data_IF_680310373076
#
_entry.id   IF_680310373076
#
_cell.length_a   1.000
_cell.length_b   1.000
_cell.length_c   1.000
_cell.angle_alpha   90.00
_cell.angle_beta   90.00
_cell.angle_gamma   90.00
#
_symmetry.space_group_name_H-M   'P 1'
#
loop_
_entity.id
_entity.type
_entity.pdbx_description
1 polymer ?
#
# COMPACT_ATOMS: atom_id res chain seq x y z
N UNK A 1 12.36 -2.88 10.09
CA UNK A 1 11.90 -2.20 8.80
C UNK A 1 12.75 -3.15 7.37
N UNK A 2 13.33 -3.83 6.99
CA UNK A 2 14.44 -4.60 6.40
C UNK A 2 14.13 -4.53 5.27
N UNK A 3 13.06 -5.01 4.49
CA UNK A 3 12.24 -5.06 3.52
C UNK A 3 11.50 -3.81 3.11
N UNK A 4 10.83 -3.60 4.01
CA UNK A 4 10.14 -1.73 4.04
C UNK A 4 11.40 -0.97 3.16
N UNK A 5 12.49 -0.68 4.65
CA UNK A 5 13.53 0.17 3.54
C UNK A 5 14.19 0.15 2.59
N UNK A 6 15.07 -1.30 1.97
CA UNK A 6 15.09 -1.75 1.00
C UNK A 6 14.18 -1.19 -0.23
N UNK A 7 12.73 -1.48 -0.11
CA UNK A 7 11.78 -1.35 -1.27
C UNK A 7 11.38 0.28 -1.65
N UNK A 8 11.43 1.12 -0.27
CA UNK A 8 11.31 2.33 -0.13
C UNK A 8 12.81 3.41 -1.12
N UNK A 9 13.59 2.90 -0.72
CA UNK A 9 14.97 3.45 -1.09
C UNK A 9 15.45 2.82 -2.46
N UNK A 10 14.96 1.26 -2.95
CA UNK A 10 15.05 1.39 -4.39
C UNK A 10 13.88 2.14 -5.25
N UNK A 11 12.60 2.54 -4.85
CA UNK A 11 11.67 2.74 -5.33
C UNK A 11 12.32 4.53 -5.71
N UNK A 12 13.22 5.08 -4.81
CA UNK A 12 13.47 6.65 -4.92
C UNK A 12 14.70 6.66 -5.58
N UNK A 13 15.37 5.52 -5.36
CA UNK A 13 16.56 5.60 -6.55
C UNK A 13 16.56 5.31 -7.68
N UNK A 14 15.37 4.53 -8.14
CA UNK A 14 15.06 4.25 -9.39
C UNK A 14 14.29 5.96 -10.23
N UNK A 15 14.10 6.89 -9.37
CA UNK A 15 13.83 8.42 -9.48
C UNK A 15 15.00 9.08 -10.18
N UNK A 16 16.27 8.61 -9.52
CA UNK A 16 17.64 8.95 -9.91
C UNK A 16 17.97 9.32 -11.01
N UNK A 17 18.53 10.03 -11.94
CA UNK A 17 19.58 10.23 -13.34
C UNK A 17 20.64 9.26 -13.30
N UNK A 18 21.46 9.05 -12.10
CA UNK A 18 22.88 8.47 -11.45
C UNK A 18 22.50 7.05 -11.98
N UNK A 19 23.35 6.56 -12.48
CA UNK A 19 23.54 5.12 -13.19
C UNK A 19 23.85 4.05 -11.78
N UNK A 20 24.83 5.02 -11.07
CA UNK A 20 24.94 3.90 -9.80
C UNK A 20 23.67 4.27 -8.89
N UNK A 21 23.01 4.77 -8.73
CA UNK A 21 21.50 4.71 -8.29
C UNK A 21 20.71 3.40 -8.76
N UNK A 22 20.55 3.56 -10.25
CA UNK A 22 19.59 2.57 -10.48
C UNK A 22 20.45 1.05 -10.56
N UNK A 23 21.76 0.74 -10.66
CA UNK A 23 22.76 -0.49 -10.05
C UNK A 23 22.27 -0.99 -8.99
N UNK A 24 22.65 0.34 -7.99
CA UNK A 24 21.85 0.02 -6.24
C UNK A 24 20.36 -0.26 -6.32
N UNK A 25 19.77 -0.11 -7.08
CA UNK A 25 18.02 -0.33 -6.33
C UNK A 25 18.02 -1.75 -7.18
N UNK A 26 18.49 -2.13 -8.43
CA UNK A 26 18.66 -3.36 -8.87
C UNK A 26 18.76 -4.08 -7.90
N UNK A 27 20.19 -4.46 -6.94
CA UNK A 27 21.22 -5.31 -6.31
C UNK A 27 19.98 -5.24 -5.25
N UNK A 28 19.08 -4.35 -4.61
CA UNK A 28 18.14 -3.97 -3.28
C UNK A 28 17.00 -5.06 -3.54
N UNK A 29 16.72 -4.65 -4.97
CA UNK A 29 15.43 -5.43 -5.22
C UNK A 29 15.96 -7.01 -5.75
N UNK A 30 17.00 -7.31 -6.24
CA UNK A 30 17.48 -8.83 -6.32
C UNK A 30 17.40 -9.23 -4.86
N UNK A 31 18.11 -8.73 -4.53
CA UNK A 31 17.79 -9.54 -2.65
C UNK A 31 16.43 -10.04 -2.16
N UNK A 32 15.81 -8.78 -2.66
CA UNK A 32 13.96 -9.48 -2.15
C UNK A 32 13.26 -10.43 -2.73
N UNK A 33 13.66 -10.75 -3.88
CA UNK A 33 13.13 -11.83 -5.09
C UNK A 33 12.87 -12.81 -3.97
N UNK A 34 14.06 -13.83 -3.38
CA UNK A 34 13.89 -15.04 -2.66
C UNK A 34 13.10 -14.94 -1.32
N UNK A 35 13.10 -13.73 -0.97
CA UNK A 35 12.26 -13.39 -0.23
C UNK A 35 10.80 -13.15 0.06
N UNK A 36 10.23 -13.16 -1.43
CA UNK A 36 8.77 -13.85 -0.96
C UNK A 36 8.12 -14.59 -0.46
N UNK A 37 7.01 -14.88 -0.14
CA UNK A 37 6.55 -16.28 0.66
C UNK A 37 5.94 -16.67 -0.46
N UNK A 38 5.92 -17.85 -0.63
CA UNK A 38 5.19 -18.85 -2.24
C UNK A 38 4.77 -19.80 -1.63
N UNK A 39 4.98 -20.72 -0.31
CA UNK A 39 5.01 -21.60 0.30
C UNK A 39 4.06 -21.82 1.64
N UNK A 40 4.63 -21.03 2.65
CA UNK A 40 3.98 -20.75 3.91
C UNK A 40 2.61 -20.08 3.24
N UNK A 41 1.66 -20.91 3.84
CA UNK A 41 0.00 -20.49 4.40
C UNK A 41 0.36 -19.80 6.17
N UNK A 42 0.05 -18.43 5.97
CA UNK A 42 -0.14 -17.67 7.47
C UNK A 42 -1.37 -17.52 7.68
N UNK A 43 -1.20 -16.96 8.98
CA UNK A 43 -2.53 -16.42 9.48
C UNK A 43 -3.77 -16.17 8.94
N UNK A 44 -3.61 -15.62 7.64
CA UNK A 44 -4.09 -15.41 6.47
C UNK A 44 -4.69 -15.65 5.99
N UNK A 45 -4.45 -17.23 6.23
CA UNK A 45 -5.72 -17.78 5.48
C UNK A 45 -6.97 -18.41 6.30
N UNK A 46 -7.00 -17.98 7.53
CA UNK A 46 -8.32 -17.84 7.84
C UNK A 46 -9.78 -17.54 7.21
N UNK A 47 -9.19 -16.18 6.87
CA UNK A 47 -9.96 -15.44 5.90
C UNK A 47 -10.24 -15.62 4.69
N UNK A 48 -8.91 -15.90 3.95
CA UNK A 48 -8.41 -16.48 2.34
C UNK A 48 -7.83 -17.83 2.12
N UNK A 49 -8.53 -18.95 2.81
CA UNK A 49 -7.81 -20.33 2.24
C UNK A 49 -7.39 -20.73 1.15
N UNK A 50 -8.19 -20.22 -0.33
CA UNK A 50 -7.92 -20.05 -1.28
C UNK A 50 -6.78 -19.86 -1.98
N UNK A 51 -6.71 -18.47 -1.53
CA UNK A 51 -5.43 -17.71 -2.03
C UNK A 51 -4.05 -18.32 -2.06
N UNK A 52 -3.59 -17.85 -3.35
CA UNK A 52 -2.01 -18.51 -2.81
C UNK A 52 -1.01 -17.83 -2.35
N UNK A 53 0.06 -18.14 -1.66
CA UNK A 53 0.90 -17.08 -0.95
C UNK A 53 1.50 -16.16 -2.08
N UNK A 54 1.79 -15.25 -1.65
CA UNK A 54 2.47 -13.89 -2.97
C UNK A 54 3.00 -13.09 -2.06
N UNK A 55 2.92 -12.76 -1.18
CA UNK A 55 3.23 -11.36 -0.15
C UNK A 55 4.96 -11.12 0.09
N UNK A 56 5.40 -10.12 0.72
CA UNK A 56 6.63 -10.24 1.80
C UNK A 56 6.20 -9.89 3.06
N UNK A 57 7.36 -9.82 3.97
CA UNK A 57 6.58 -9.46 5.78
C UNK A 57 7.64 -8.11 5.75
N UNK A 58 7.41 -6.94 6.19
CA UNK A 58 8.16 -6.39 6.88
C UNK A 58 10.04 -6.60 7.20
N UNK A 59 9.90 -8.13 7.85
CA UNK A 59 10.86 -8.27 8.73
C UNK A 59 12.24 -9.03 7.89
N UNK A 60 12.99 -9.74 7.86
CA UNK A 60 14.37 -10.59 7.13
C UNK A 60 13.72 -11.66 6.67
N UNK A 61 12.80 -12.09 7.58
CA UNK A 61 11.94 -13.65 7.96
C UNK A 61 10.95 -13.76 8.72
N UNK A 62 9.64 -13.25 8.22
CA UNK A 62 8.59 -14.33 8.92
C UNK A 62 7.29 -14.27 8.48
N UNK A 63 7.27 -15.69 7.27
CA UNK A 63 6.64 -16.02 6.36
C UNK A 63 5.04 -16.56 7.14
N UNK A 64 4.82 -16.30 8.29
CA UNK A 64 3.32 -16.43 8.31
C UNK A 64 2.70 -15.06 8.25
N UNK A 65 3.13 -14.05 8.85
CA UNK A 65 2.79 -12.52 8.90
C UNK A 65 3.25 -11.62 7.27
N UNK A 66 3.15 -12.02 6.27
CA UNK A 66 3.65 -11.01 5.19
C UNK A 66 2.30 -10.13 5.23
N UNK A 67 2.80 -9.38 4.76
CA UNK A 67 1.56 -7.56 4.86
C UNK A 67 1.58 -7.31 3.46
N UNK A 68 0.32 -6.21 3.07
CA UNK A 68 -0.12 -6.34 1.93
C UNK A 68 0.78 -4.42 1.51
N UNK A 69 0.98 -4.07 2.81
CA UNK A 69 1.74 -2.91 2.46
C UNK A 69 3.46 -3.23 1.95
N UNK A 70 3.80 -3.53 2.66
CA UNK A 70 5.40 -4.09 2.17
C UNK A 70 5.21 -4.95 0.38
N UNK A 71 4.27 -5.43 0.46
CA UNK A 71 4.25 -6.55 -0.71
C UNK A 71 3.70 -5.47 -1.50
N UNK A 72 2.79 -4.34 -1.23
CA UNK A 72 2.64 -3.21 -2.44
C UNK A 72 4.01 -2.27 -2.70
N UNK A 73 4.62 -1.60 -1.95
CA UNK A 73 5.83 -1.39 -2.62
C UNK A 73 6.75 -2.37 -2.82
N UNK A 74 7.35 -3.36 -2.14
CA UNK A 74 7.95 -4.29 -3.24
C UNK A 74 8.11 -4.61 -4.61
N UNK A 75 6.88 -4.90 -4.68
CA UNK A 75 6.39 -4.74 -6.25
C UNK A 75 6.15 -3.63 -7.19
N UNK A 76 5.52 -2.53 -6.36
CA UNK A 76 5.91 -1.38 -7.45
C UNK A 76 7.38 -0.78 -7.64
N UNK A 77 7.94 -0.78 -6.42
CA UNK A 77 9.67 -0.95 -7.14
C UNK A 77 10.33 -1.57 -7.98
N UNK A 78 9.91 -3.21 -7.58
CA UNK A 78 9.97 -4.02 -9.08
C UNK A 78 9.98 -3.50 -10.50
N UNK A 79 8.34 -3.13 -10.23
CA UNK A 79 7.39 -2.66 -11.58
C UNK A 79 8.50 -1.45 -12.24
N UNK A 80 8.84 -0.70 -11.78
CA UNK A 80 9.53 0.64 -12.28
C UNK A 80 11.09 0.00 -12.38
N UNK A 81 11.99 -0.71 -11.80
CA UNK A 81 13.40 -1.00 -11.80
C UNK A 81 12.98 -1.83 -13.56
N UNK A 82 12.31 -2.47 -13.19
CA UNK A 82 12.05 -3.51 -14.67
C UNK A 82 12.24 -2.78 -15.53
N UNK A 83 10.72 -1.60 -15.56
CA UNK A 83 10.65 -0.98 -16.44
C UNK A 83 11.61 -0.27 -17.09
N UNK A 84 12.47 0.65 -16.07
CA UNK A 84 13.31 1.51 -16.68
C UNK A 84 14.97 0.81 -17.46
N UNK A 85 14.77 -0.30 -16.71
CA UNK A 85 16.14 -0.89 -17.42
C UNK A 85 15.73 -2.37 -18.59
N UNK A 86 14.20 -2.45 -19.07
CA UNK A 86 14.01 -3.28 -19.83
C UNK A 86 14.07 -4.58 -19.73
N UNK A 87 14.58 -5.04 -18.79
CA UNK A 87 14.37 -6.61 -18.46
C UNK A 87 12.80 -6.84 -18.17
N UNK A 88 12.46 -8.15 -17.92
CA UNK A 88 11.61 -8.52 -17.36
C UNK A 88 11.69 -9.51 -15.97
N UNK A 89 12.56 -9.71 -15.48
CA UNK A 89 12.95 -11.00 -15.10
C UNK A 89 11.94 -10.95 -13.50
N UNK A 90 11.00 -9.36 -12.58
CA UNK A 90 10.38 -9.73 -11.62
C UNK A 90 9.10 -9.95 -12.27
N UNK A 91 8.70 -10.65 -13.75
CA UNK A 91 7.23 -10.55 -14.24
C UNK A 91 6.86 -11.73 -13.09
N UNK A 92 7.60 -12.80 -12.42
CA UNK A 92 6.81 -13.74 -12.06
C UNK A 92 6.36 -13.05 -10.40
N UNK A 93 7.39 -12.55 -9.85
CA UNK A 93 7.00 -12.52 -8.43
C UNK A 93 6.16 -11.27 -8.31
N UNK A 94 5.49 -10.16 -9.61
CA UNK A 94 5.09 -9.00 -9.79
C UNK A 94 3.52 -9.83 -10.42
N UNK A 95 3.52 -10.95 -10.90
CA UNK A 95 2.16 -11.86 -11.09
C UNK A 95 1.30 -12.25 -10.03
N UNK A 96 2.43 -12.77 -9.24
CA UNK A 96 2.09 -13.66 -7.87
C UNK A 96 1.66 -12.73 -6.97
N UNK A 97 2.41 -11.37 -6.77
CA UNK A 97 2.00 -10.69 -5.87
C UNK A 97 0.57 -9.60 -5.80
N UNK A 98 0.40 -9.31 -7.19
CA UNK A 98 -0.99 -8.83 -7.73
C UNK A 98 -1.94 -9.85 -7.59
N UNK A 99 -2.10 -11.05 -7.75
CA UNK A 99 -2.56 -12.13 -7.02
C UNK A 99 -3.22 -12.47 -5.39
N UNK A 100 -2.02 -12.46 -4.97
CA UNK A 100 -2.23 -12.26 -3.26
C UNK A 100 -2.84 -10.58 -2.81
N UNK A 101 -2.56 -9.78 -3.38
CA UNK A 101 -3.03 -8.40 -2.64
C UNK A 101 -4.52 -8.30 -3.51
N UNK A 102 -4.98 -8.41 -4.46
CA UNK A 102 -6.09 -8.31 -5.14
C UNK A 102 -7.05 -9.88 -4.19
N UNK A 103 -6.54 -10.54 -3.62
CA UNK A 103 -7.37 -11.84 -2.98
C UNK A 103 -7.38 -11.58 -1.36
N UNK A 104 -6.58 -10.66 -0.91
CA UNK A 104 -6.30 -9.91 0.63
C UNK A 104 -7.34 -8.47 0.60
N UNK A 105 -8.08 -8.52 -0.21
CA UNK A 105 -8.91 -7.39 -0.24
C UNK A 105 -10.45 -7.67 0.44
N UNK A 106 -10.52 -7.31 1.51
CA UNK A 106 -11.72 -7.18 2.15
C UNK A 106 -12.58 -7.27 1.59
N UNK A 107 -14.17 -7.28 2.13
CA UNK A 107 -15.49 -7.01 1.40
C UNK A 107 -16.04 -5.76 1.61
N UNK A 108 -15.45 -4.59 1.98
CA UNK A 108 -15.93 -3.26 2.28
C UNK A 108 -15.18 -2.51 1.09
N UNK A 109 -14.17 -3.20 0.87
CA UNK A 109 -13.18 -2.41 -0.92
C UNK A 109 -11.65 -2.22 0.17
N UNK A 110 -11.58 -2.15 0.83
CA UNK A 110 -10.16 -1.80 1.38
C UNK A 110 -9.27 -2.56 1.67
N UNK A 111 -8.15 -2.25 2.20
CA UNK A 111 -7.35 -3.88 2.85
C UNK A 111 -6.54 -3.22 4.33
N UNK A 112 -6.81 -3.72 5.25
CA UNK A 112 -6.03 -3.94 6.48
C UNK A 112 -4.49 -4.31 5.59
N UNK A 113 -3.35 -4.39 7.32
CA UNK A 113 -2.01 -4.70 6.74
C UNK A 113 -1.75 -6.45 6.71
N UNK A 114 -2.72 -7.46 7.18
CA UNK A 114 -2.02 -8.16 7.37
C UNK A 114 -3.36 -9.45 7.18
N UNK A 115 -4.27 -9.12 7.55
CA UNK A 115 -5.91 -9.56 7.50
C UNK A 115 -7.04 -9.27 6.74
N UNK A 116 -7.65 -9.89 6.24
CA UNK A 116 -8.77 -9.32 5.46
C UNK A 116 -10.35 -9.79 6.17
N UNK A 117 -11.49 -8.75 6.05
CA UNK A 117 -12.39 -8.13 7.16
C UNK A 117 -12.08 -8.44 8.83
N UNK A 118 -10.84 -7.78 9.15
CA UNK A 118 -10.83 -7.73 10.65
C UNK A 118 -11.38 -6.91 10.99
N UNK A 119 -12.67 -6.35 11.09
CA UNK A 119 -13.51 -5.54 11.45
C UNK A 119 -14.79 -5.84 12.71
N UNK A 120 -14.27 -6.50 13.34
CA UNK A 120 -14.77 -7.12 15.25
C UNK A 120 -14.89 -6.35 15.99
N UNK A 121 -15.05 -4.74 15.62
CA UNK A 121 -14.67 -3.65 16.50
C UNK A 121 -15.33 -3.96 17.75
N UNK A 122 -16.20 -4.47 18.37
CA UNK A 122 -17.20 -5.05 19.11
C UNK A 122 -15.44 -5.88 20.41
N UNK A 123 -14.75 -6.41 20.20
CA UNK A 123 -13.44 -7.04 21.13
C UNK A 123 -12.91 -5.99 21.53
N UNK A 124 -12.63 -4.16 20.64
CA UNK A 124 -12.13 -3.47 21.83
C UNK A 124 -12.70 -2.98 22.69
N UNK A 125 -14.16 -3.55 23.12
CA UNK A 125 -14.93 -3.18 23.88
C UNK A 125 -14.68 -4.13 25.39
N UNK A 126 -13.11 -4.80 25.46
CA UNK A 126 -13.02 -6.07 26.42
C UNK A 126 -11.81 -4.83 27.47
N UNK A 127 -11.97 -5.67 28.61
CA UNK A 127 -11.08 -4.69 29.40
C UNK A 127 -9.70 -5.19 29.34
N UNK A 128 -9.63 -6.11 28.41
CA UNK A 128 -7.92 -6.72 27.85
C UNK A 128 -7.15 -5.57 26.43
N UNK A 129 -8.42 -4.61 25.78
CA UNK A 129 -8.36 -4.28 24.69
C UNK A 129 -8.14 -2.28 25.15
N UNK A 130 -7.50 -1.87 25.99
CA UNK A 130 -7.45 -0.75 26.81
C UNK A 130 -6.82 0.18 25.66
N UNK A 131 -5.62 -0.46 24.84
CA UNK A 131 -5.24 0.56 23.72
C UNK A 131 -5.68 0.52 22.34
N UNK A 132 -7.19 -0.26 22.20
CA UNK A 132 -7.90 0.25 21.10
C UNK A 132 -7.14 -0.33 19.93
N UNK A 133 -6.43 -1.22 19.61
CA UNK A 133 -5.70 -1.41 18.47
C UNK A 133 -5.79 -3.27 18.07
N UNK A 134 -6.42 -3.94 18.88
CA UNK A 134 -6.62 -5.46 19.10
C UNK A 134 -6.95 -5.76 17.62
N UNK A 135 -7.09 -5.01 16.66
CA UNK A 135 -7.84 -5.37 15.20
C UNK A 135 -7.26 -4.98 14.22
N UNK A 136 -7.00 -5.42 13.17
CA UNK A 136 -6.40 -4.98 11.82
C UNK A 136 -7.45 -4.87 10.29
N UNK A 137 -8.89 -3.43 10.85
CA UNK A 137 -9.76 -3.30 10.30
C UNK A 137 -8.71 -2.66 8.86
N UNK A 138 -9.43 -2.42 7.86
CA UNK A 138 -8.72 -1.77 6.98
C UNK A 138 -8.63 -0.18 6.91
N UNK A 139 -7.71 0.47 6.35
CA UNK A 139 -7.31 1.77 6.44
C UNK A 139 -6.62 2.66 4.95
N UNK A 140 -7.04 3.92 5.26
CA UNK A 140 -6.68 5.04 4.21
C UNK A 140 -5.44 4.56 3.53
N UNK A 141 -4.45 4.83 4.29
CA UNK A 141 -2.87 4.67 3.94
C UNK A 141 -2.54 3.08 3.03
N UNK A 142 -2.99 1.91 3.59
CA UNK A 142 -3.01 0.82 2.94
C UNK A 142 -3.15 0.61 1.78
N UNK A 143 -5.19 0.68 2.33
CA UNK A 143 -5.65 0.93 0.78
C UNK A 143 -5.05 1.77 -0.42
N UNK A 144 -4.74 2.82 -0.39
CA UNK A 144 -4.28 3.79 -0.94
C UNK A 144 -2.83 3.17 -2.02
N UNK A 145 -2.20 2.67 -0.97
CA UNK A 145 -0.78 1.98 -1.47
C UNK A 145 -1.30 0.60 -2.18
N UNK A 146 -2.34 -0.05 -1.94
CA UNK A 146 -2.33 -1.12 -2.90
C UNK A 146 -3.62 -1.10 -4.42
N UNK A 147 -3.83 0.62 -4.13
CA UNK A 147 -4.36 0.99 -5.54
C UNK A 147 -3.32 1.34 -6.21
N UNK A 148 -2.18 2.40 -5.75
CA UNK A 148 -1.12 2.36 -6.03
C UNK A 148 -0.50 1.60 -7.26
N UNK A 149 -0.36 0.06 -6.42
CA UNK A 149 0.52 -1.03 -6.85
C UNK A 149 -0.44 -1.18 -8.40
N UNK A 150 -1.83 -1.51 -8.10
CA UNK A 150 -2.62 -2.05 -8.85
C UNK A 150 -2.66 -1.02 -10.33
N UNK A 151 -2.71 -0.15 -10.00
CA UNK A 151 -2.61 1.44 -11.03
C UNK A 151 -0.97 1.19 -11.83
N UNK A 152 -0.36 1.27 -10.98
CA UNK A 152 1.09 1.14 -11.88
C UNK A 152 1.02 -0.43 -12.61
N UNK A 153 0.40 -1.41 -12.40
CA UNK A 153 0.56 -2.68 -13.24
C UNK A 153 -0.58 -2.21 -14.20
N UNK A 154 -1.38 -1.33 -13.99
CA UNK A 154 -1.91 -0.89 -15.24
C UNK A 154 -3.54 -1.32 -15.50
N UNK A 155 -3.77 -1.61 -14.18
CA UNK A 155 -5.40 -1.64 -13.53
C UNK A 155 -5.86 -0.76 -13.78
N UNK A 156 -7.20 -0.02 -14.06
CA UNK A 156 -8.24 1.04 -14.14
C UNK A 156 -9.58 0.62 -13.56
N UNK A 157 -10.33 1.79 -12.86
CA UNK A 157 -11.34 1.45 -12.60
C UNK A 157 -12.54 1.29 -13.72
N UNK A 158 -12.56 1.23 -14.93
CA UNK A 158 -12.86 0.34 -15.68
C UNK A 158 -12.78 -1.23 -16.15
N UNK A 159 -11.61 -1.73 -15.52
CA UNK A 159 -10.88 -2.74 -15.25
C UNK A 159 -11.25 -3.73 -14.36
N UNK A 160 -12.04 -3.72 -13.49
CA UNK A 160 -12.55 -4.40 -12.39
C UNK A 160 -13.50 -3.80 -10.90
N UNK A 161 -13.42 -4.60 -10.36
CA UNK A 161 -14.26 -4.24 -8.98
C UNK A 161 -13.20 -4.10 -8.14
N UNK A 162 -12.19 -4.76 -7.94
CA UNK A 162 -11.32 -4.69 -7.00
C UNK A 162 -10.44 -2.00 -6.90
N UNK A 163 -10.12 -1.98 -8.09
CA UNK A 163 -9.99 -0.60 -7.71
C UNK A 163 -11.23 0.06 -7.63
N UNK A 164 -12.67 -0.09 -8.60
CA UNK A 164 -13.66 0.46 -7.92
C UNK A 164 -14.08 0.81 -6.30
N UNK A 165 -13.79 -0.39 -5.43
CA UNK A 165 -14.11 -0.66 -4.38
C UNK A 165 -12.75 0.13 -3.46
N UNK A 166 -12.02 -0.07 -3.85
CA UNK A 166 -10.93 0.80 -2.95
C UNK A 166 -11.46 1.77 -3.56
N UNK A 167 -11.01 2.83 -4.27
CA UNK A 167 -11.33 4.26 -4.68
C UNK A 167 -12.75 4.82 -3.91
N UNK A 168 -13.87 3.68 -3.85
CA UNK A 168 -14.84 4.20 -3.27
C UNK A 168 -15.10 4.08 -1.63
N UNK A 169 -14.32 3.16 -1.28
CA UNK A 169 -14.19 3.14 0.06
C UNK A 169 -13.11 4.48 0.93
N UNK A 170 -11.96 4.97 -0.43
CA UNK A 170 -11.00 6.36 0.37
C UNK A 170 -12.47 7.38 -0.20
N UNK A 171 -13.33 7.59 -1.12
CA UNK A 171 -14.03 8.31 -1.01
C UNK A 171 -15.02 8.53 0.08
N UNK A 172 -15.50 7.66 0.62
CA UNK A 172 -16.51 7.21 1.78
C UNK A 172 -15.61 7.66 2.58
N UNK A 173 -14.31 7.52 3.25
CA UNK A 173 -13.45 7.63 4.18
C UNK A 173 -12.69 9.21 4.65
N UNK A 174 -12.69 9.83 3.22
CA UNK A 174 -12.69 11.12 3.61
C UNK A 174 -12.82 12.12 4.57
N UNK A 175 -12.50 12.70 5.43
CA UNK A 175 -12.81 13.81 6.83
C UNK A 175 -13.53 15.10 6.13
N UNK A 176 -14.16 15.41 7.17
CA UNK A 176 -15.05 16.66 6.12
C UNK A 176 -14.15 17.87 6.24
N UNK A 177 -13.07 18.25 6.37
CA UNK A 177 -12.11 19.25 6.24
C UNK A 177 -11.20 18.74 4.77
N UNK A 178 -11.58 17.28 4.55
CA UNK A 178 -10.93 16.99 3.25
C UNK A 178 -9.67 15.91 3.33
N UNK A 179 -8.84 15.85 4.82
CA UNK A 179 -8.02 14.85 4.79
C UNK A 179 -8.16 13.48 5.13
N UNK A 180 -7.02 12.80 5.35
CA UNK A 180 -7.91 11.29 5.16
C UNK A 180 -6.36 10.82 6.78
N UNK A 181 -7.24 10.28 7.62
CA UNK A 181 -6.34 9.08 8.86
C UNK A 181 -5.03 8.20 8.19
N UNK A 182 -3.92 8.61 8.73
CA UNK A 182 -2.99 7.90 8.59
C UNK A 182 -2.71 6.60 9.90
N UNK A 183 -3.16 5.38 9.56
CA UNK A 183 -2.78 4.64 10.38
C UNK A 183 -1.62 4.26 10.88
N UNK A 184 -0.22 3.96 9.66
CA UNK A 184 0.89 3.46 10.06
C UNK A 184 2.18 4.53 9.88
N UNK A 185 1.52 6.02 9.01
CA UNK A 185 2.43 7.32 9.65
C UNK A 185 1.80 8.28 9.89
N UNK A 186 2.29 9.06 10.66
CA UNK A 186 2.32 10.13 11.64
C UNK A 186 1.59 11.31 10.58
N UNK A 187 0.54 11.67 10.52
CA UNK A 187 -0.45 11.16 10.89
C UNK A 187 -1.53 11.29 9.65
N UNK A 188 -2.38 12.82 9.81
CA UNK A 188 -3.28 13.52 8.69
C UNK A 188 -2.60 13.63 7.18
N UNK A 189 -1.43 14.35 7.28
CA UNK A 189 -0.51 14.37 6.60
C UNK A 189 -0.25 13.57 5.82
N UNK A 190 0.37 12.11 6.28
CA UNK A 190 0.41 10.62 5.97
C UNK A 190 -0.42 10.22 4.94
N UNK A 191 -1.57 10.08 5.54
CA UNK A 191 -2.83 9.41 5.20
C UNK A 191 -3.41 10.51 3.98
N UNK A 192 -3.21 11.45 4.12
CA UNK A 192 -3.65 12.22 2.91
C UNK A 192 -2.77 12.46 1.79
N UNK A 193 -1.20 12.32 1.83
CA UNK A 193 -0.50 12.08 0.95
C UNK A 193 -0.52 11.11 0.11
N UNK A 194 -0.56 9.93 1.00
CA UNK A 194 -0.52 8.62 0.24
C UNK A 194 -2.00 8.21 -0.59
N UNK A 195 -3.44 8.52 -0.28
CA UNK A 195 -4.72 8.99 -1.07
C UNK A 195 -4.58 9.54 -2.16
N UNK A 196 -4.01 10.72 -1.93
CA UNK A 196 -3.73 11.65 -3.06
C UNK A 196 -2.81 11.24 -4.53
N UNK A 197 -1.80 10.69 -4.03
CA UNK A 197 -1.08 10.09 -4.86
C UNK A 197 -1.63 8.65 -5.48
N UNK A 198 -2.88 8.06 -4.86
CA UNK A 198 -3.28 6.56 -5.15
C UNK A 198 -4.35 7.41 -6.30
N UNK A 199 -5.30 8.05 -6.14
CA UNK A 199 -6.12 8.77 -6.46
C UNK A 199 -5.64 9.42 -7.97
N UNK A 200 -4.52 10.39 -8.03
CA UNK A 200 -3.55 10.38 -8.91
C UNK A 200 -3.14 9.21 -9.98
N UNK A 201 -2.44 8.30 -9.30
CA UNK A 201 -2.33 7.10 -10.13
C UNK A 201 -3.30 6.46 -10.67
N UNK A 202 -4.04 5.79 -9.94
CA UNK A 202 -5.65 5.77 -10.43
C UNK A 202 -6.22 6.58 -11.80
N UNK A 203 -5.79 7.62 -12.28
CA UNK A 203 -6.49 8.78 -12.48
C UNK A 203 -8.27 9.44 -12.62
N UNK A 204 -7.96 9.26 -11.37
CA UNK A 204 -9.45 10.32 -10.75
C UNK A 204 -9.02 11.33 -11.11
N UNK A 205 -9.59 12.51 -11.23
CA UNK A 205 -9.35 14.09 -11.87
C UNK A 205 -9.01 14.42 -10.61
N UNK A 206 -8.18 15.35 -10.85
CA UNK A 206 -7.60 16.64 -9.41
C UNK A 206 -8.67 17.58 -9.29
N UNK A 207 -9.39 18.16 -10.16
CA UNK A 207 -10.43 18.94 -10.14
C UNK A 207 -11.92 18.65 -9.80
N UNK A 208 -11.57 16.86 -8.79
CA UNK A 208 -12.80 16.26 -8.35
C UNK A 208 -12.76 17.56 -7.39
N UNK A 209 -13.98 17.28 -6.43
CA UNK A 209 -14.76 17.73 -5.51
C UNK A 209 -13.97 17.32 -3.95
N UNK A 210 -13.48 15.74 -3.81
CA UNK A 210 -12.80 15.33 -3.06
C UNK A 210 -10.92 15.61 -3.27
N UNK A 211 -10.29 15.42 -4.04
CA UNK A 211 -9.18 15.52 -4.90
C UNK A 211 -8.98 17.57 -4.20
N UNK A 212 -9.72 18.14 -4.62
CA UNK A 212 -9.48 19.90 -4.47
C UNK A 212 -9.03 19.99 -3.45
N UNK A 213 -10.30 19.65 -2.14
CA UNK A 213 -10.54 19.60 -1.05
C UNK A 213 -9.36 19.28 -0.10
N UNK A 214 -8.83 18.03 -0.72
CA UNK A 214 -7.85 17.46 0.29
C UNK A 214 -6.42 18.31 -0.34
N UNK A 215 -6.22 18.97 -1.19
CA UNK A 215 -5.46 19.67 -1.80
C UNK A 215 -5.00 20.94 -1.08
N UNK A 216 -6.47 21.50 -1.17
CA UNK A 216 -6.67 23.08 -0.31
C UNK A 216 -6.51 22.70 1.49
N UNK A 217 -6.78 21.52 1.89
CA UNK A 217 -6.52 20.98 3.12
C UNK A 217 -5.00 21.15 3.64
N UNK A 218 -4.19 20.73 2.82
CA UNK A 218 -2.61 20.38 3.02
C UNK A 218 -2.10 21.73 2.54
N UNK A 219 -2.77 22.96 1.76
CA UNK A 219 -2.23 24.30 1.49
C UNK A 219 -2.49 25.21 2.73
N UNK A 220 -3.86 24.58 2.99
CA UNK A 220 -4.83 25.74 4.47
C UNK A 220 -3.17 25.24 5.93
N UNK A 221 -2.58 24.44 6.13
CA UNK A 221 -1.79 23.50 7.54
C UNK A 221 -0.31 23.88 7.00
N UNK A 222 -0.25 24.57 5.71
CA UNK A 222 1.65 24.63 5.66
C UNK A 222 1.89 25.70 6.70
N UNK A 223 3.44 25.08 7.14
CA UNK A 223 4.09 26.36 7.69
C UNK A 223 4.77 27.79 7.15
N UNK A 224 4.30 28.07 7.92
CA UNK A 224 5.32 30.16 7.32
C UNK A 224 6.86 30.21 6.47
N UNK A 225 7.24 28.43 6.88
CA UNK A 225 8.80 28.42 6.28
C UNK A 225 8.81 27.54 5.36
N UNK A 226 7.17 27.57 4.77
CA UNK A 226 7.11 26.17 3.88
C UNK A 226 6.79 24.92 4.15
N UNK A 227 6.85 24.38 4.92
CA UNK A 227 7.10 22.61 5.40
C UNK A 227 5.85 22.05 6.21
N UNK A 228 5.58 21.21 6.68
CA UNK A 228 4.60 20.67 7.32
C UNK A 228 5.28 19.93 8.44
N UNK A 229 4.23 20.11 9.50
CA UNK A 229 4.75 19.03 10.55
C UNK A 229 3.64 18.42 11.54
N UNK A 230 3.05 17.46 11.92
CA UNK A 230 2.25 16.62 12.87
C UNK A 230 2.80 16.03 13.84
#
# INVERSE_FOLDING_TARGET
SPVWDTAITAHSMCGSTKAVAIEASKAGLDWLVPKQVLDVRGDWIARRPDVRPGGWAFQYANPHYPDVDDTAVVAMAMDREQNLSGHKSYDPALARAREWIVGMQSENGAWGAFDADNEYYYLNNIPFADHGALLDPPTEDVTARCLSMLAQFGDTLEGGEPMRHGVDYLRRTQLAEGSWYGRWGMNYIYGTWSVLCALNAVGVDHDGAGSAKAAQWLLDIQNPDGGWGE
#
